data_IF_198326744215
#
_entry.id   IF_198326744215
#
_cell.length_a   1.000
_cell.length_b   1.000
_cell.length_c   1.000
_cell.angle_alpha   90.00
_cell.angle_beta   90.00
_cell.angle_gamma   90.00
#
_symmetry.space_group_name_H-M   'P 1'
#
loop_
_entity.id
_entity.type
_entity.pdbx_description
1 polymer ?
#
# COMPACT_ATOMS: atom_id res chain seq x y z
N UNK A 1 10.40 -13.54 2.79
CA UNK A 1 10.06 -12.98 1.75
C UNK A 1 8.56 -12.99 1.48
N UNK A 2 8.46 -14.36 0.66
CA UNK A 2 6.95 -14.40 0.19
C UNK A 2 6.08 -14.39 0.93
N UNK A 3 5.79 -14.58 2.22
CA UNK A 3 5.20 -14.62 3.07
C UNK A 3 4.70 -13.21 3.36
N UNK A 4 6.02 -12.91 4.02
CA UNK A 4 5.48 -10.69 4.17
C UNK A 4 4.37 -10.72 3.39
N UNK A 5 5.07 -10.85 1.79
CA UNK A 5 3.89 -9.76 1.44
C UNK A 5 2.57 -10.72 1.11
N UNK A 6 2.41 -11.45 1.41
CA UNK A 6 0.85 -12.56 0.93
C UNK A 6 -0.01 -11.90 2.62
N UNK A 7 0.85 -11.64 4.04
CA UNK A 7 0.04 -11.71 4.74
C UNK A 7 -0.09 -10.26 5.21
N UNK A 8 0.87 -9.45 4.20
CA UNK A 8 0.42 -8.00 4.15
C UNK A 8 -0.61 -7.44 3.19
N UNK A 9 -0.30 -8.02 2.02
CA UNK A 9 -0.73 -7.39 0.99
C UNK A 9 -2.39 -8.29 0.56
N UNK A 10 -2.66 -9.06 0.93
CA UNK A 10 -3.90 -9.77 0.82
C UNK A 10 -4.60 -8.97 1.74
N UNK A 11 -4.51 -8.87 3.16
CA UNK A 11 -5.50 -8.53 3.66
C UNK A 11 -5.57 -6.77 3.79
N UNK A 12 -4.90 -5.96 3.06
CA UNK A 12 -4.64 -4.80 2.80
C UNK A 12 -5.55 -4.41 2.01
N UNK A 13 -5.14 -5.34 0.64
CA UNK A 13 -6.36 -4.95 -0.97
C UNK A 13 -7.51 -5.21 -0.70
N UNK A 14 -8.04 -5.91 0.13
CA UNK A 14 -9.23 -6.77 0.80
C UNK A 14 -10.22 -5.77 2.07
N UNK A 15 -9.11 -4.83 3.19
CA UNK A 15 -9.59 -4.08 3.89
C UNK A 15 -10.25 -2.40 3.32
N UNK A 16 -8.97 -2.23 2.34
CA UNK A 16 -9.14 -0.96 1.71
C UNK A 16 -10.23 -1.39 0.44
N UNK A 17 -10.25 -2.30 -0.54
CA UNK A 17 -11.19 -2.81 -1.71
C UNK A 17 -12.77 -2.36 -1.09
N UNK A 18 -12.56 -3.27 0.23
CA UNK A 18 -13.89 -2.99 1.14
C UNK A 18 -14.21 -1.61 1.55
N UNK A 19 -13.43 -0.86 1.93
CA UNK A 19 -13.66 0.52 2.34
C UNK A 19 -13.98 1.24 0.94
N UNK A 20 -13.24 1.55 0.06
CA UNK A 20 -13.74 1.72 -1.36
C UNK A 20 -15.35 2.06 -1.47
N UNK A 21 -15.61 -0.04 -1.62
CA UNK A 21 -17.33 0.18 -1.91
C UNK A 21 -17.72 0.63 -1.03
N UNK A 22 -17.46 0.84 0.05
CA UNK A 22 -18.63 1.35 1.54
C UNK A 22 -18.37 2.80 1.09
N UNK A 23 -17.54 3.55 0.62
CA UNK A 23 -17.74 4.76 -0.06
C UNK A 23 -18.44 5.18 -1.16
N UNK A 24 -18.59 4.06 -1.91
CA UNK A 24 -19.58 4.39 -2.75
C UNK A 24 -18.97 4.62 -4.35
N UNK A 25 -17.66 4.28 -4.10
CA UNK A 25 -16.78 4.60 -4.74
C UNK A 25 -17.23 3.59 -6.40
N UNK A 26 -17.82 2.59 -6.56
CA UNK A 26 -18.04 1.71 -6.98
C UNK A 26 -18.64 0.56 -6.94
N UNK A 27 -18.72 -0.62 -8.00
CA UNK A 27 -18.83 -2.17 -7.97
C UNK A 27 -18.10 -2.70 -7.22
N UNK A 28 -18.41 -3.61 -6.00
CA UNK A 28 -17.21 -4.31 -5.19
C UNK A 28 -15.89 -5.01 -6.75
N UNK A 29 -15.96 -5.14 -7.41
CA UNK A 29 -14.62 -5.55 -7.87
C UNK A 29 -14.10 -4.66 -8.58
N UNK A 30 -14.75 -3.42 -8.71
CA UNK A 30 -14.07 -2.04 -9.39
C UNK A 30 -13.07 -1.40 -8.21
N UNK A 31 -13.60 -1.33 -6.80
CA UNK A 31 -13.38 -1.05 -6.23
C UNK A 31 -11.80 -2.14 -5.60
N UNK A 32 -12.16 -2.86 -5.64
CA UNK A 32 -11.30 -4.53 -5.57
C UNK A 32 -10.32 -4.26 -6.50
N UNK A 33 -9.75 -3.58 -7.63
CA UNK A 33 -9.26 -3.51 -8.71
C UNK A 33 -8.51 -2.22 -8.53
N UNK A 34 -9.07 -0.80 -8.13
CA UNK A 34 -8.61 0.23 -7.79
C UNK A 34 -7.82 0.06 -6.79
N UNK A 35 -8.15 -0.45 -5.28
CA UNK A 35 -7.14 -0.22 -4.45
C UNK A 35 -6.12 -1.38 -4.81
N UNK A 36 -6.09 -2.18 -5.65
CA UNK A 36 -4.89 -3.26 -6.07
C UNK A 36 -4.39 -2.43 -6.75
N UNK A 37 -4.76 -1.77 -7.71
CA UNK A 37 -4.04 -0.58 -8.27
C UNK A 37 -3.24 0.34 -7.63
N UNK A 38 -3.95 1.04 -6.89
CA UNK A 38 -3.38 1.94 -5.63
C UNK A 38 -2.25 0.81 -4.96
N UNK A 39 -2.52 -0.19 -4.38
CA UNK A 39 -1.34 -0.51 -3.73
C UNK A 39 -0.24 -1.26 -4.55
N UNK A 40 -0.30 -1.26 -5.67
CA UNK A 40 0.64 -1.92 -6.48
C UNK A 40 1.58 -0.62 -6.74
N UNK A 41 0.94 0.44 -7.13
CA UNK A 41 1.79 2.02 -7.29
C UNK A 41 2.45 2.01 -6.06
N UNK A 42 1.77 2.12 -4.94
CA UNK A 42 2.56 2.12 -3.49
C UNK A 42 3.56 1.33 -3.32
N UNK A 43 3.43 0.33 -3.60
CA UNK A 43 4.35 -0.57 -3.17
C UNK A 43 5.92 -0.87 -4.28
N UNK A 44 5.56 -0.37 -5.69
CA UNK A 44 6.85 -0.08 -6.38
C UNK A 44 6.95 1.32 -6.16
N UNK A 45 6.58 2.11 -5.44
CA UNK A 45 7.50 3.39 -5.30
C UNK A 45 7.84 2.64 -3.98
N UNK A 46 7.87 1.90 -2.90
CA UNK A 46 8.49 1.48 -1.66
C UNK A 46 10.02 0.90 -2.61
N UNK A 47 10.07 0.12 -3.30
CA UNK A 47 10.59 -0.94 -4.19
C UNK A 47 11.67 0.33 -4.54
N UNK A 48 11.14 1.03 -5.62
CA UNK A 48 12.18 1.72 -6.44
C UNK A 48 12.38 2.60 -6.23
N UNK A 49 11.90 4.09 -5.46
CA UNK A 49 11.73 5.28 -4.56
C UNK A 49 12.94 5.04 -3.45
N UNK A 50 12.82 3.90 -2.66
CA UNK A 50 13.42 4.04 -1.32
C UNK A 50 14.54 2.90 -1.24
N UNK A 51 14.24 1.94 -1.51
CA UNK A 51 15.42 1.41 -1.57
C UNK A 51 16.49 1.52 -2.74
N UNK A 52 16.54 1.91 -3.57
CA UNK A 52 18.07 2.58 -4.44
C UNK A 52 18.43 3.72 -3.52
N UNK A 53 17.39 5.02 -2.83
CA UNK A 53 17.98 5.52 -2.09
C UNK A 53 18.87 5.16 -0.61
N UNK A 54 18.12 4.33 -0.21
CA UNK A 54 18.31 3.65 0.67
C UNK A 54 20.19 2.68 0.49
N UNK A 55 20.25 2.15 -0.71
CA UNK A 55 21.15 1.17 -1.10
C UNK A 55 22.24 2.18 -1.56
N UNK A 56 22.29 3.81 -1.63
CA UNK A 56 23.31 4.03 -1.81
C UNK A 56 23.39 4.54 -3.60
N UNK A 57 22.37 3.94 -4.02
CA UNK A 57 22.52 4.41 -5.67
C UNK A 57 22.05 6.03 -6.24
N UNK A 58 22.83 6.89 -6.15
CA UNK A 58 22.72 8.23 -6.51
C UNK A 58 21.50 8.51 -7.58
N UNK A 59 22.39 8.96 -8.83
CA UNK A 59 21.70 9.17 -10.08
C UNK A 59 20.45 7.97 -10.03
N UNK A 60 20.69 6.54 -10.06
CA UNK A 60 19.27 5.79 -10.27
C UNK A 60 18.23 5.69 -9.40
N UNK A 61 18.65 5.83 -8.00
CA UNK A 61 17.25 6.28 -7.34
C UNK A 61 16.74 7.01 -7.06
N UNK A 62 17.28 8.69 -8.04
CA UNK A 62 16.64 9.58 -8.38
C UNK A 62 15.75 9.75 -9.13
N UNK A 63 16.76 8.75 -10.42
CA UNK A 63 15.19 8.31 -11.76
C UNK A 63 14.49 7.35 -11.31
N UNK A 64 14.55 6.50 -10.39
CA UNK A 64 13.40 5.50 -9.74
C UNK A 64 11.87 5.95 -8.64
N UNK A 65 13.16 7.10 -8.19
CA UNK A 65 12.17 8.22 -7.28
C UNK A 65 11.19 8.61 -8.23
N UNK A 66 11.97 9.00 -9.34
CA UNK A 66 11.07 9.98 -10.27
C UNK A 66 10.03 9.56 -11.28
N UNK A 67 10.44 8.30 -11.35
CA UNK A 67 9.67 7.51 -12.15
C UNK A 67 8.19 6.81 -11.20
N UNK A 68 8.58 6.39 -9.60
CA UNK A 68 7.53 6.30 -8.82
C UNK A 68 6.54 7.82 -8.87
N UNK A 69 6.46 9.13 -8.75
CA UNK A 69 6.10 9.89 -8.67
C UNK A 69 5.34 10.39 -9.67
N UNK A 70 5.60 9.66 -10.93
CA UNK A 70 4.56 9.74 -12.11
C UNK A 70 4.04 8.73 -12.14
N UNK A 71 4.42 7.38 -11.37
CA UNK A 71 3.27 6.64 -11.33
C UNK A 71 1.96 6.99 -10.67
N UNK A 72 2.51 7.29 -9.08
CA UNK A 72 1.72 7.61 -8.27
C UNK A 72 0.46 8.85 -8.94
N UNK A 73 1.21 10.21 -9.23
CA UNK A 73 0.23 11.17 -10.34
C UNK A 73 -0.76 10.52 -11.31
N UNK A 74 -0.41 9.84 -12.09
CA UNK A 74 -0.71 8.80 -13.00
C UNK A 74 -1.73 8.00 -12.65
N UNK A 75 -2.01 7.33 -11.25
CA UNK A 75 -2.58 6.45 -10.75
C UNK A 75 -3.63 7.93 -10.30
N UNK A 76 -3.66 8.77 -9.42
CA UNK A 76 -4.21 9.66 -8.96
C UNK A 76 -5.37 10.03 -9.85
N UNK A 77 -4.25 10.73 -11.46
CA UNK A 77 -5.18 11.23 -12.61
C UNK A 77 -6.88 10.46 -12.87
N UNK A 78 -6.47 9.27 -13.05
CA UNK A 78 -7.16 8.48 -13.59
C UNK A 78 -7.78 8.16 -12.55
N UNK A 79 -8.25 8.05 -11.75
CA UNK A 79 -9.27 7.79 -10.45
C UNK A 79 -9.80 9.09 -10.56
N UNK A 80 -9.27 10.85 -10.42
CA UNK A 80 -9.89 11.87 -11.22
C UNK A 80 -10.46 11.78 -12.06
N UNK A 81 -10.22 11.35 -12.95
CA UNK A 81 -10.99 11.29 -14.45
C UNK A 81 -12.60 10.44 -13.89
N UNK A 82 -12.67 9.32 -13.21
CA UNK A 82 -14.17 8.74 -12.49
C UNK A 82 -14.79 9.26 -11.46
N UNK A 83 -13.98 9.92 -10.77
CA UNK A 83 -14.83 10.34 -9.62
C UNK A 83 -14.41 11.65 -9.11
N UNK A 84 -15.57 12.43 -8.55
CA UNK A 84 -15.78 13.66 -7.68
C UNK A 84 -14.09 13.66 -7.14
N UNK A 85 -13.58 14.97 -6.95
CA UNK A 85 -12.05 14.59 -6.35
C UNK A 85 -12.25 15.10 -5.12
N UNK A 86 -13.34 15.45 -3.95
CA UNK A 86 -12.87 15.16 -2.69
C UNK A 86 -13.15 13.99 -2.28
N UNK A 87 -13.94 12.62 -3.05
CA UNK A 87 -13.99 11.37 -2.71
C UNK A 87 -12.99 11.06 -3.20
N UNK A 88 -11.93 11.09 -4.34
CA UNK A 88 -10.73 10.76 -4.79
C UNK A 88 -9.70 11.20 -3.72
N UNK A 89 -9.75 12.28 -3.28
CA UNK A 89 -8.80 12.78 -1.88
C UNK A 89 -9.26 12.01 -0.63
N UNK A 90 -10.09 11.53 -0.33
CA UNK A 90 -10.24 10.89 0.94
C UNK A 90 -10.32 9.72 0.80
N UNK A 91 -10.39 8.87 -0.51
CA UNK A 91 -10.01 7.48 -0.80
C UNK A 91 -8.37 7.17 -0.65
N UNK A 92 -7.80 8.37 -1.57
CA UNK A 92 -6.11 8.16 -1.23
C UNK A 92 -5.40 8.45 0.05
N UNK A 93 -6.48 9.28 0.87
CA UNK A 93 -5.95 9.51 2.24
C UNK A 93 -6.11 8.33 2.96
N UNK A 94 -7.29 7.73 2.63
CA UNK A 94 -7.62 6.29 3.94
C UNK A 94 -6.82 5.19 3.13
N UNK A 95 -6.58 5.41 2.05
CA UNK A 95 -5.50 4.09 1.74
C UNK A 95 -4.08 4.13 2.37
N UNK A 96 -3.70 5.42 1.97
CA UNK A 96 -2.10 5.51 2.98
C UNK A 96 -2.47 5.30 4.40
N UNK A 97 -3.34 5.83 4.93
CA UNK A 97 -3.42 5.62 6.35
C UNK A 97 -3.57 4.16 6.61
N UNK A 98 -4.40 3.75 6.22
CA UNK A 98 -4.63 2.34 6.27
C UNK A 98 -3.65 1.29 5.85
N UNK A 99 -2.49 1.66 4.99
CA UNK A 99 -1.45 1.14 4.51
C UNK A 99 -0.19 1.61 6.16
N UNK A 100 -0.09 2.67 6.44
CA UNK A 100 0.58 3.12 7.36
C UNK A 100 0.26 1.97 8.61
N UNK A 101 -1.00 1.89 9.11
CA UNK A 101 -1.49 1.30 10.16
C UNK A 101 -1.10 0.09 10.02
N UNK A 102 -1.10 -0.88 8.99
CA UNK A 102 -1.10 -2.36 8.94
C UNK A 102 1.09 -2.36 8.99
N UNK A 103 1.65 -1.71 8.41
CA UNK A 103 3.17 -1.43 8.73
C UNK A 103 3.31 -0.82 9.95
N UNK A 104 2.78 -0.02 10.39
CA UNK A 104 2.77 -0.12 12.21
C UNK A 104 2.45 -1.19 12.70
N UNK A 105 1.35 -1.70 12.62
CA UNK A 105 1.08 -3.10 13.35
C UNK A 105 1.71 -4.34 13.42
N UNK A 106 2.47 -4.38 11.92
CA UNK A 106 3.32 -5.52 11.49
C UNK A 106 4.33 -5.54 12.31
N UNK A 107 5.42 -4.27 12.68
CA UNK A 107 6.63 -3.45 13.15
C UNK A 107 5.90 -4.23 14.66
N UNK A 108 4.90 -3.63 15.53
CA UNK A 108 4.33 -3.89 16.87
C UNK A 108 4.44 -5.22 16.98
N UNK A 109 3.88 -6.40 16.18
CA UNK A 109 3.92 -7.81 16.65
C UNK A 109 5.06 -8.41 16.05
N UNK A 110 5.98 -7.70 14.77
CA UNK A 110 7.40 -8.75 15.13
C UNK A 110 8.56 -8.37 16.34
N UNK A 111 7.63 -7.22 16.91
CA UNK A 111 8.71 -6.98 18.32
C UNK A 111 7.96 -7.80 19.81
N UNK A 112 6.84 -8.64 19.24
CA UNK A 112 6.16 -9.57 20.03
C UNK A 112 7.12 -10.78 20.45
N UNK A 113 8.21 -11.34 21.23
CA UNK A 113 8.70 -12.56 21.61
C UNK A 113 7.76 -13.74 21.70
N UNK A 114 6.96 -14.54 20.52
CA UNK A 114 6.08 -15.34 20.37
C UNK A 114 5.94 -16.70 21.28
N UNK A 115 7.56 -16.56 21.47
CA UNK A 115 8.36 -17.70 21.51
C UNK A 115 8.21 -17.98 23.17
N UNK A 116 8.01 -16.36 23.78
CA UNK A 116 7.70 -16.71 25.15
C UNK A 116 5.72 -17.10 25.17
N UNK A 117 5.47 -16.86 23.98
CA UNK A 117 3.44 -16.70 24.12
C UNK A 117 2.88 -18.41 23.95
N UNK A 118 3.90 -18.76 23.33
CA UNK A 118 3.43 -20.24 22.40
C UNK A 118 4.34 -21.30 22.63
N UNK A 119 3.94 -21.42 24.31
CA UNK A 119 5.27 -22.50 25.05
C UNK A 119 5.35 -23.67 24.21
N UNK A 120 5.73 -23.82 23.22
CA UNK A 120 7.11 -25.14 22.97
C UNK A 120 8.40 -24.99 23.63
N UNK A 121 7.95 -26.05 24.27
CA UNK A 121 9.43 -26.69 24.98
C UNK A 121 9.41 -27.26 24.03
N UNK A 122 10.67 -27.35 23.18
CA UNK A 122 11.51 -28.36 22.90
C UNK A 122 12.66 -28.71 23.84
#
# INVERSE_FOLDING_TARGET
MLGFYIFQFVPLLLVEGFILWRMQWGSLPQSMFDSLLMNFASFLGLILGLGPYIAGSNTWGLTLFGTYSIMVEGTVLMLLERHPPRLVWSAVMVANLLGCIVLDLEVFLSKIPWDNFFGFCI
#
